data_IF_020731113995
#
_entry.id   IF_020731113995
#
_cell.length_a   1.000
_cell.length_b   1.000
_cell.length_c   1.000
_cell.angle_alpha   90.00
_cell.angle_beta   90.00
_cell.angle_gamma   90.00
#
_symmetry.space_group_name_H-M   'P 1'
#
loop_
_entity.id
_entity.type
_entity.pdbx_description
1 polymer ?
#
# COMPACT_ATOMS: atom_id res chain seq x y z
N UNK A 1 6.42 -3.51 -15.19
CA UNK A 1 7.34 -3.42 -14.71
C UNK A 1 8.68 -2.54 -14.83
N UNK A 2 9.28 -1.37 -13.93
CA UNK A 2 10.26 -0.53 -14.21
C UNK A 2 11.76 -1.04 -13.69
N UNK A 3 12.32 -1.96 -14.29
CA UNK A 3 13.40 -2.70 -13.64
C UNK A 3 14.38 -1.76 -13.60
N UNK A 4 14.59 -0.75 -14.37
CA UNK A 4 15.31 0.57 -14.36
C UNK A 4 15.31 1.23 -13.39
N UNK A 5 14.58 0.96 -12.63
CA UNK A 5 14.55 2.01 -11.46
C UNK A 5 14.86 0.64 -9.60
N UNK A 6 15.12 -0.15 -10.50
CA UNK A 6 15.40 -0.85 -8.80
C UNK A 6 15.91 -0.41 -7.94
N UNK A 7 17.26 -0.18 -8.04
CA UNK A 7 18.28 0.73 -7.37
C UNK A 7 17.79 1.64 -6.53
N UNK A 8 17.16 2.77 -7.42
CA UNK A 8 16.34 3.79 -6.83
C UNK A 8 15.53 3.37 -5.42
N UNK A 9 14.16 2.40 -6.06
CA UNK A 9 13.64 2.16 -5.07
C UNK A 9 13.90 1.24 -3.46
N UNK A 10 14.93 0.81 -4.20
CA UNK A 10 15.86 -0.09 -2.98
C UNK A 10 16.70 1.22 -2.05
N UNK A 11 17.02 2.10 -2.63
CA UNK A 11 17.71 3.67 -1.29
C UNK A 11 16.71 4.32 -1.15
N UNK A 12 15.07 4.61 -1.85
CA UNK A 12 13.89 4.95 -1.33
C UNK A 12 13.22 4.64 -0.02
N UNK A 13 12.65 5.89 1.01
CA UNK A 13 12.37 5.77 1.93
C UNK A 13 10.86 4.79 1.56
N UNK A 14 10.43 4.35 2.79
CA UNK A 14 8.69 3.45 2.56
C UNK A 14 8.23 4.54 2.20
N UNK A 15 8.00 5.73 2.70
CA UNK A 15 7.27 7.24 2.22
C UNK A 15 6.98 7.05 1.16
N UNK A 16 8.54 7.13 0.46
CA UNK A 16 8.13 7.35 -1.20
C UNK A 16 8.07 6.65 -2.03
N UNK A 17 8.11 5.42 -1.41
CA UNK A 17 7.81 3.83 -2.50
C UNK A 17 6.17 4.49 -2.12
N UNK A 18 5.29 4.48 -1.51
CA UNK A 18 4.01 4.05 -1.20
C UNK A 18 3.71 5.79 -1.82
N UNK A 19 4.84 7.01 -2.44
CA UNK A 19 3.91 7.89 -2.72
C UNK A 19 3.77 7.71 -4.26
N UNK A 20 4.35 6.57 -4.93
CA UNK A 20 4.30 6.46 -6.29
C UNK A 20 3.29 5.31 -6.63
N UNK A 21 2.42 5.09 -5.87
CA UNK A 21 1.43 3.83 -6.17
C UNK A 21 0.40 4.83 -6.96
N UNK A 22 0.09 4.39 -8.04
CA UNK A 22 -1.21 4.69 -8.94
C UNK A 22 -2.03 4.58 -8.19
N UNK A 23 -2.77 3.91 -7.40
CA UNK A 23 -4.11 3.27 -7.34
C UNK A 23 -3.85 4.12 -5.58
N UNK A 24 -5.27 4.92 -5.80
CA UNK A 24 -5.22 5.81 -4.00
C UNK A 24 -5.89 5.24 -3.39
N UNK A 25 -6.68 3.98 -3.37
CA UNK A 25 -7.29 3.31 -2.31
C UNK A 25 -5.74 2.32 -1.36
N UNK A 26 -4.96 1.87 -2.53
CA UNK A 26 -3.65 1.28 -2.23
C UNK A 26 -2.86 2.08 -1.39
N UNK A 27 -3.27 3.28 -2.03
CA UNK A 27 -1.54 4.58 -1.81
C UNK A 27 -2.15 4.72 -0.07
N UNK A 28 -3.62 4.76 0.18
CA UNK A 28 -3.95 5.95 2.27
C UNK A 28 -4.24 4.77 2.36
N UNK A 29 -4.06 3.60 2.28
CA UNK A 29 -3.90 2.28 3.42
C UNK A 29 -2.44 2.36 3.49
N UNK A 30 -1.47 2.16 2.59
CA UNK A 30 -0.09 1.71 3.31
C UNK A 30 0.01 3.10 3.91
N UNK A 31 0.08 4.25 3.64
CA UNK A 31 0.19 5.49 4.47
C UNK A 31 -0.30 5.03 6.12
N UNK A 32 -1.43 4.88 5.96
CA UNK A 32 -1.91 4.71 7.57
C UNK A 32 -1.67 3.41 8.05
N UNK A 33 -1.14 2.68 7.35
CA UNK A 33 -0.33 1.33 8.12
C UNK A 33 0.87 1.98 8.54
N UNK A 34 1.71 2.75 7.75
CA UNK A 34 2.84 2.91 8.14
C UNK A 34 3.00 4.21 8.90
N UNK A 35 1.42 4.84 9.69
CA UNK A 35 1.66 6.24 10.70
C UNK A 35 1.49 5.16 11.73
N UNK A 36 0.23 4.44 11.74
CA UNK A 36 0.08 3.06 13.07
C UNK A 36 1.28 2.38 13.22
N UNK A 37 2.49 1.73 12.18
CA UNK A 37 3.29 1.24 12.86
C UNK A 37 4.28 1.88 13.38
N UNK A 38 5.12 3.41 12.83
CA UNK A 38 5.22 4.54 13.71
C UNK A 38 5.01 4.59 14.84
N UNK A 39 4.00 4.83 14.99
CA UNK A 39 2.83 5.39 16.75
C UNK A 39 3.33 4.50 17.29
N UNK A 40 3.69 3.16 17.57
CA UNK A 40 2.95 1.70 17.95
C UNK A 40 4.84 2.11 18.85
N UNK A 41 5.92 2.43 17.81
CA UNK A 41 7.37 2.51 18.20
C UNK A 41 7.69 4.06 19.00
N UNK A 42 6.39 4.69 19.45
CA UNK A 42 6.80 5.98 20.01
C UNK A 42 6.24 6.72 21.16
N UNK A 43 6.96 6.98 22.26
CA UNK A 43 6.43 6.93 24.01
C UNK A 43 5.26 7.84 24.06
N UNK A 44 4.93 8.35 22.77
CA UNK A 44 3.83 9.38 23.02
C UNK A 44 2.80 8.60 21.71
N UNK A 45 1.48 8.28 22.25
CA UNK A 45 0.55 7.55 20.77
C UNK A 45 0.17 8.99 20.27
N UNK A 46 -0.27 8.84 18.97
CA UNK A 46 -1.01 9.89 18.26
C UNK A 46 -2.11 9.05 17.85
N UNK A 47 -2.40 7.85 18.11
CA UNK A 47 -3.77 7.16 17.90
C UNK A 47 -3.87 6.03 18.99
N UNK A 48 -4.71 7.00 20.43
CA UNK A 48 -4.90 6.18 21.12
C UNK A 48 -5.74 4.99 21.27
N UNK A 49 -6.31 5.25 20.61
CA UNK A 49 -7.60 4.21 19.84
C UNK A 49 -7.42 2.82 19.15
N UNK A 50 -6.01 3.27 18.58
CA UNK A 50 -5.80 2.15 17.78
C UNK A 50 -4.55 0.97 18.62
N UNK A 51 -4.74 0.25 18.33
CA UNK A 51 -3.70 -1.15 18.07
C UNK A 51 -2.86 -1.84 17.19
N UNK A 52 -1.92 -2.45 17.34
CA UNK A 52 -1.36 -3.42 16.53
C UNK A 52 -2.24 -4.27 16.06
N UNK A 53 -3.50 -4.66 16.50
CA UNK A 53 -4.44 -5.71 15.54
C UNK A 53 -4.82 -4.64 14.58
N UNK A 54 -5.03 -3.34 14.58
CA UNK A 54 -5.67 -2.48 13.76
C UNK A 54 -4.79 -2.42 12.09
N UNK A 55 -3.10 -2.19 12.65
CA UNK A 55 -1.86 -2.01 11.93
C UNK A 55 -2.16 -3.76 11.21
N UNK A 56 -2.18 -4.48 11.59
CA UNK A 56 -2.73 -5.78 11.32
C UNK A 56 -3.71 -5.91 9.95
N UNK A 57 -4.91 -5.68 10.43
CA UNK A 57 -5.59 -5.28 9.52
C UNK A 57 -5.51 -4.28 8.31
N UNK A 58 -4.71 -3.44 8.73
CA UNK A 58 -4.51 -2.13 7.63
C UNK A 58 -3.46 -2.80 6.27
N UNK A 59 -2.39 -3.46 7.26
CA UNK A 59 -1.52 -4.17 6.43
C UNK A 59 -2.44 -5.44 5.45
N UNK A 60 -3.06 -6.52 5.65
CA UNK A 60 -4.14 -7.41 5.09
C UNK A 60 -4.94 -6.40 4.52
N UNK A 61 -5.25 -5.76 5.08
CA UNK A 61 -6.43 -5.07 3.56
C UNK A 61 -6.07 -4.44 2.61
N UNK A 62 -4.87 -3.91 2.54
CA UNK A 62 -3.99 -3.49 1.61
C UNK A 62 -3.69 -4.14 0.74
N UNK A 63 -3.05 -5.40 1.40
CA UNK A 63 -2.77 -6.55 0.63
C UNK A 63 -3.56 -7.09 -0.82
N UNK A 64 -5.65 -7.40 0.16
CA UNK A 64 -6.30 -7.50 -0.82
C UNK A 64 -6.96 -6.49 -1.53
N UNK A 65 -6.62 -5.23 -1.48
CA UNK A 65 -6.83 -4.16 -2.69
C UNK A 65 -5.49 -4.56 -3.85
N UNK A 66 -4.12 -4.89 -3.49
CA UNK A 66 -3.36 -5.09 -4.80
C UNK A 66 -3.92 -6.42 -5.62
N UNK A 67 -4.26 -7.05 -5.05
CA UNK A 67 -4.55 -8.86 -5.47
C UNK A 67 -6.10 -8.24 -6.16
N UNK A 68 -6.74 -7.46 -5.70
CA UNK A 68 -8.14 -7.62 -6.79
C UNK A 68 -7.58 -6.47 -7.54
N UNK A 69 -6.95 -5.17 -7.27
CA UNK A 69 -6.64 -4.64 -8.38
C UNK A 69 -5.79 -5.59 -9.75
N UNK A 70 -4.99 -6.19 -9.62
CA UNK A 70 -3.83 -7.35 -10.45
C UNK A 70 -5.08 -8.09 -10.61
N UNK A 71 -6.11 -8.76 -10.31
CA UNK A 71 -6.98 -9.22 -11.01
C UNK A 71 -7.70 -8.75 -12.18
N UNK A 72 -8.43 -7.75 -11.84
CA UNK A 72 -8.99 -6.74 -12.25
C UNK A 72 -8.61 -6.48 -13.78
N UNK A 73 -7.35 -6.09 -13.37
CA UNK A 73 -6.02 -5.43 -14.76
C UNK A 73 -5.85 -6.88 -15.44
N UNK A 74 -5.79 -7.86 -15.34
CA UNK A 74 -5.83 -9.56 -15.72
C UNK A 74 -7.03 -9.92 -16.63
N UNK A 75 -8.35 -9.26 -16.04
CA UNK A 75 -9.88 -9.80 -16.55
C UNK A 75 -9.79 -8.32 -17.81
N UNK A 76 -9.60 -7.39 -17.54
CA UNK A 76 -9.53 -6.14 -18.62
C UNK A 76 -8.98 -6.43 -19.81
N UNK A 77 -7.75 -7.26 -19.73
CA UNK A 77 -6.81 -7.17 -20.48
C UNK A 77 -7.01 -8.62 -21.27
N UNK A 78 -7.71 -9.41 -21.07
CA UNK A 78 -8.12 -11.06 -21.11
C UNK A 78 -9.20 -10.64 -21.98
N UNK A 79 -10.14 -9.73 -21.40
CA UNK A 79 -11.78 -9.44 -22.29
C UNK A 79 -11.81 -8.31 -22.59
N UNK A 80 -10.63 -7.65 -23.74
CA UNK A 80 -11.05 -6.29 -23.81
C UNK A 80 -12.48 -5.87 -24.90
N UNK A 81 -13.19 -4.43 -24.73
CA UNK A 81 -14.37 -4.36 -25.16
C UNK A 81 -14.41 -4.75 -26.77
N UNK A 82 -15.47 -5.38 -27.05
CA UNK A 82 -15.37 -5.41 -29.23
C UNK A 82 -15.69 -4.09 -29.82
N UNK A 83 -14.71 -3.42 -30.58
CA UNK A 83 -15.14 -2.58 -31.30
C UNK A 83 -16.05 -2.84 -32.16
#
# INVERSE_FOLDING_TARGET
MHPDKEEEFRKAALGNCINKIDNSSIKELARRATWLGNDETHYIRKWEDRDIHDLKNLIDLTCQYITMESKSKAYLEEMPEKK
#
